data_IF_461688982864
#
_entry.id   IF_461688982864
#
_cell.length_a   1.000
_cell.length_b   1.000
_cell.length_c   1.000
_cell.angle_alpha   90.00
_cell.angle_beta   90.00
_cell.angle_gamma   90.00
#
_symmetry.space_group_name_H-M   'P 1'
#
loop_
_entity.id
_entity.type
_entity.pdbx_description
1 polymer ?
#
# COMPACT_ATOMS: atom_id res chain seq x y z
N UNK A 1 -7.55 -2.62 -39.06
CA UNK A 1 -8.51 -3.31 -38.37
C UNK A 1 -8.16 -3.88 -36.48
N UNK A 2 -7.18 -4.74 -36.84
CA UNK A 2 -6.20 -5.69 -35.81
C UNK A 2 -5.39 -4.48 -34.92
N UNK A 3 -5.12 -3.68 -35.26
CA UNK A 3 -4.29 -2.76 -34.80
C UNK A 3 -4.45 -1.57 -33.77
N UNK A 4 -5.82 -1.17 -34.53
CA UNK A 4 -7.25 -0.36 -34.12
C UNK A 4 -8.03 -0.99 -32.56
N UNK A 5 -7.78 -2.18 -32.82
CA UNK A 5 -8.74 -3.41 -31.34
C UNK A 5 -7.78 -3.50 -30.34
N UNK A 6 -6.32 -3.79 -30.91
CA UNK A 6 -5.29 -3.62 -29.76
C UNK A 6 -5.07 -2.12 -29.05
N UNK A 7 -5.00 -1.32 -29.90
CA UNK A 7 -4.82 0.02 -29.30
C UNK A 7 -5.96 0.28 -28.21
N UNK A 8 -7.46 0.19 -28.36
CA UNK A 8 -8.29 0.55 -28.11
C UNK A 8 -8.49 -0.32 -26.51
N UNK A 9 -8.07 -1.92 -27.11
CA UNK A 9 -7.69 -3.03 -25.40
C UNK A 9 -6.83 -2.41 -24.54
N UNK A 10 -5.35 -1.88 -25.50
CA UNK A 10 -4.47 -1.27 -24.28
C UNK A 10 -5.04 0.02 -23.66
N UNK A 11 -5.76 0.83 -24.25
CA UNK A 11 -6.34 2.20 -22.94
C UNK A 11 -7.35 1.88 -22.11
N UNK A 12 -7.95 0.78 -22.35
CA UNK A 12 -9.04 0.02 -21.43
C UNK A 12 -8.21 -0.26 -20.03
N UNK A 13 -7.12 -0.88 -20.32
CA UNK A 13 -6.11 -1.74 -19.72
C UNK A 13 -5.07 -0.73 -18.62
N UNK A 14 -5.73 0.01 -17.70
CA UNK A 14 -4.98 1.06 -16.57
C UNK A 14 -4.57 0.20 -15.39
N UNK A 15 -3.34 0.43 -15.07
CA UNK A 15 -2.37 0.22 -14.06
C UNK A 15 -3.40 0.58 -12.95
N UNK A 16 -2.92 -0.32 -11.44
CA UNK A 16 -3.77 -0.34 -10.44
C UNK A 16 -2.98 0.11 -9.23
N UNK A 17 -3.28 1.02 -8.74
CA UNK A 17 -2.58 1.27 -7.21
C UNK A 17 -3.26 1.03 -5.77
N UNK A 18 -2.51 0.22 -5.01
CA UNK A 18 -3.63 0.48 -3.29
C UNK A 18 -2.74 1.20 -2.64
N UNK A 19 -3.15 2.54 -2.20
CA UNK A 19 -2.32 3.63 -1.52
C UNK A 19 -2.99 3.18 0.03
N UNK A 20 -1.89 3.68 1.59
CA UNK A 20 -2.14 3.56 2.40
C UNK A 20 -1.42 4.55 2.89
N UNK A 21 -1.72 4.94 4.45
CA UNK A 21 -1.64 5.84 5.33
C UNK A 21 -1.23 5.30 6.82
N UNK A 22 -0.55 5.10 7.21
CA UNK A 22 -0.34 4.35 8.10
C UNK A 22 -0.08 5.28 9.63
N UNK A 23 -0.28 5.20 10.98
CA UNK A 23 0.72 6.02 11.55
C UNK A 23 1.15 5.07 12.50
N UNK A 24 2.66 5.10 12.67
CA UNK A 24 3.26 4.02 13.50
C UNK A 24 3.92 4.60 14.39
N UNK A 25 4.07 4.27 15.61
CA UNK A 25 5.07 5.06 17.10
C UNK A 25 6.26 4.85 16.45
N UNK A 26 7.01 6.10 16.60
CA UNK A 26 8.91 5.85 16.47
C UNK A 26 9.15 4.83 16.85
N UNK A 27 8.79 4.59 18.04
CA UNK A 27 9.86 3.89 18.69
C UNK A 27 9.94 2.09 18.19
N UNK A 28 8.47 1.82 17.02
CA UNK A 28 8.42 0.58 16.34
C UNK A 28 8.87 0.90 14.97
N UNK A 29 9.15 1.89 14.24
CA UNK A 29 9.05 2.56 12.92
C UNK A 29 10.88 1.39 12.56
N UNK A 30 11.50 1.25 13.33
CA UNK A 30 12.35 -0.16 12.15
C UNK A 30 12.11 -1.41 12.04
N UNK A 31 11.11 -1.81 12.95
CA UNK A 31 10.26 -3.29 13.29
C UNK A 31 9.09 -3.14 11.78
N UNK A 32 8.69 -1.79 12.27
CA UNK A 32 7.40 -1.51 11.07
C UNK A 32 8.21 -2.04 9.56
N UNK A 33 9.37 -1.51 9.41
CA UNK A 33 9.97 -1.38 8.30
C UNK A 33 10.44 -2.75 7.60
N UNK A 34 10.84 -3.52 8.53
CA UNK A 34 11.30 -4.49 8.75
C UNK A 34 10.39 -5.59 8.18
N UNK A 35 9.53 -5.46 9.06
CA UNK A 35 8.11 -6.45 8.74
C UNK A 35 7.41 -5.79 7.47
N UNK A 36 7.40 -4.87 6.68
CA UNK A 36 7.36 -3.92 5.38
C UNK A 36 7.86 -4.21 3.90
N UNK A 37 9.54 -4.50 4.61
CA UNK A 37 10.53 -5.02 3.30
C UNK A 37 10.07 -6.75 3.17
N UNK A 38 10.14 -7.74 4.54
CA UNK A 38 9.33 -8.97 4.45
C UNK A 38 8.18 -9.19 3.58
N UNK A 39 7.63 -8.16 3.90
CA UNK A 39 5.84 -8.36 3.17
C UNK A 39 5.75 -8.23 1.80
N UNK A 40 6.68 -7.04 1.33
CA UNK A 40 6.87 -6.04 0.50
C UNK A 40 7.61 -7.48 -0.79
N UNK A 41 8.44 -8.22 -0.21
CA UNK A 41 8.92 -8.85 -1.02
C UNK A 41 8.31 -10.14 -1.77
N UNK A 42 7.00 -10.34 -0.88
CA UNK A 42 5.95 -11.43 -1.06
C UNK A 42 5.21 -11.07 -2.25
N UNK A 43 4.81 -9.54 -2.15
CA UNK A 43 3.77 -8.99 -3.49
C UNK A 43 5.08 -9.10 -4.58
N UNK A 44 6.00 -8.25 -4.83
CA UNK A 44 6.78 -9.02 -5.69
C UNK A 44 6.82 -10.31 -6.19
N UNK A 45 7.22 -11.07 -5.39
CA UNK A 45 7.16 -12.51 -5.99
C UNK A 45 6.39 -12.64 -6.52
N UNK A 46 4.79 -12.17 -5.87
CA UNK A 46 3.58 -12.43 -7.18
C UNK A 46 3.34 -11.76 -7.81
N UNK A 47 3.53 -10.61 -8.27
CA UNK A 47 3.52 -10.17 -9.49
C UNK A 47 3.44 -8.51 -9.22
N UNK A 48 3.51 -7.73 -8.38
CA UNK A 48 3.62 -6.69 -8.24
C UNK A 48 4.55 -5.98 -8.72
N UNK A 49 3.92 -4.56 -9.26
CA UNK A 49 5.14 -3.76 -9.78
C UNK A 49 5.97 -3.37 -9.17
N UNK A 50 5.58 -2.18 -8.34
CA UNK A 50 6.06 -1.60 -7.04
C UNK A 50 5.74 -1.89 -5.71
N UNK A 51 6.30 -1.58 -5.13
CA UNK A 51 5.97 -2.02 -3.42
C UNK A 51 7.10 -0.42 -2.69
N UNK A 52 6.12 0.45 -2.24
CA UNK A 52 6.88 1.89 -1.63
C UNK A 52 6.26 1.97 -0.16
N UNK A 53 7.66 1.96 0.82
CA UNK A 53 6.67 2.69 1.81
C UNK A 53 7.76 4.10 2.24
N UNK A 54 7.07 5.15 2.39
CA UNK A 54 7.73 6.38 2.58
C UNK A 54 7.09 6.79 4.08
N UNK A 55 8.36 7.18 4.50
CA UNK A 55 8.32 7.67 6.27
C UNK A 55 7.84 9.61 6.16
N UNK A 56 6.51 9.92 7.23
CA UNK A 56 6.54 10.83 6.91
C UNK A 56 7.52 12.47 7.14
N UNK A 57 7.96 13.11 6.61
CA UNK A 57 9.36 14.23 7.04
C UNK A 57 8.64 15.61 6.85
N UNK A 58 8.17 15.91 5.96
CA UNK A 58 6.91 17.01 5.99
C UNK A 58 6.21 17.38 6.13
N UNK A 59 5.10 16.72 7.18
CA UNK A 59 3.85 16.34 7.13
C UNK A 59 3.05 17.41 8.01
N UNK A 60 2.38 18.32 8.21
CA UNK A 60 1.56 19.21 8.51
C UNK A 60 -0.22 19.16 9.42
N UNK A 61 -0.41 19.50 10.57
CA UNK A 61 -2.09 19.09 10.42
C UNK A 61 -2.83 20.37 9.61
N UNK A 62 -3.74 20.48 9.27
CA UNK A 62 -4.46 21.11 8.74
C UNK A 62 -5.49 21.46 9.34
N UNK A 63 -6.72 22.53 8.92
CA UNK A 63 -7.67 22.94 9.67
C UNK A 63 -8.62 22.12 9.61
N UNK A 64 -9.33 21.72 8.42
CA UNK A 64 -10.32 20.65 8.45
C UNK A 64 -9.72 19.19 8.54
N UNK A 65 -8.54 18.88 7.50
CA UNK A 65 -8.07 17.57 7.27
C UNK A 65 -6.66 17.40 6.63
N UNK A 66 -5.86 16.31 7.18
CA UNK A 66 -4.26 16.47 6.72
C UNK A 66 -4.06 14.69 6.95
N UNK A 67 -3.19 14.44 7.28
CA UNK A 67 -2.36 13.37 6.56
C UNK A 67 -2.66 12.60 8.20
N UNK A 68 -2.29 13.65 9.21
CA UNK A 68 -2.40 12.98 10.50
C UNK A 68 -3.69 12.90 11.01
N UNK A 69 -4.48 13.96 11.12
CA UNK A 69 -5.73 14.04 11.49
C UNK A 69 -6.80 12.94 10.40
N UNK A 70 -5.88 12.43 9.56
CA UNK A 70 -7.35 10.95 9.06
C UNK A 70 -6.85 9.95 9.51
N UNK A 71 -5.42 9.62 10.59
CA UNK A 71 -5.06 8.84 10.78
C UNK A 71 -5.22 8.51 12.15
N UNK A 72 -5.93 9.74 13.05
CA UNK A 72 -5.96 10.14 14.45
C UNK A 72 -4.40 10.15 15.52
N UNK A 73 -3.46 10.71 14.08
CA UNK A 73 -2.07 10.76 14.88
C UNK A 73 -1.86 11.06 16.66
N UNK A 74 -1.60 10.24 17.13
CA UNK A 74 -0.98 9.97 18.69
C UNK A 74 0.22 10.93 18.77
N UNK A 75 0.47 11.12 19.89
CA UNK A 75 1.84 11.67 20.61
C UNK A 75 2.97 10.30 20.11
N UNK A 76 3.91 10.72 19.70
CA UNK A 76 5.29 9.71 18.93
C UNK A 76 5.08 8.76 18.33
N UNK A 77 4.20 9.42 16.73
CA UNK A 77 3.85 8.24 16.07
C UNK A 77 3.95 9.46 15.13
N UNK A 78 4.36 8.62 13.71
CA UNK A 78 4.84 9.64 12.76
C UNK A 78 3.75 8.69 11.51
N UNK A 79 3.43 9.43 10.66
CA UNK A 79 2.75 9.27 9.38
C UNK A 79 3.52 8.63 8.56
N UNK A 80 3.03 7.27 7.97
CA UNK A 80 3.76 6.58 7.04
C UNK A 80 2.73 6.66 5.07
N UNK A 81 3.34 6.49 4.61
CA UNK A 81 2.34 6.40 2.97
C UNK A 81 3.06 5.87 2.59
N UNK A 82 2.27 4.71 2.20
CA UNK A 82 2.92 3.53 1.14
C UNK A 82 1.71 3.24 -0.12
N UNK A 83 2.28 2.67 -1.45
CA UNK A 83 1.43 2.23 -2.32
C UNK A 83 2.19 1.05 -3.00
N UNK A 84 1.33 0.17 -3.55
CA UNK A 84 1.64 -0.85 -4.34
C UNK A 84 0.94 -0.90 -5.33
N UNK A 85 1.93 -1.22 -6.47
CA UNK A 85 1.77 -0.66 -7.93
C UNK A 85 1.06 -1.91 -8.85
N UNK A 86 0.28 -2.31 -10.03
CA UNK A 86 0.16 -3.59 -10.18
C UNK A 86 -0.51 -3.32 -11.73
N UNK A 87 0.06 -4.34 -12.46
CA UNK A 87 -0.74 -3.81 -14.04
C UNK A 87 -1.76 -3.64 -14.25
N UNK A 88 -2.92 -3.87 -13.56
CA UNK A 88 -4.27 -3.89 -13.61
C UNK A 88 -5.24 -4.28 -12.18
N UNK A 89 -6.39 -3.76 -12.52
CA UNK A 89 -7.13 -4.27 -11.16
C UNK A 89 -7.15 -5.47 -11.26
N UNK A 90 -7.68 -6.42 -12.15
CA UNK A 90 -7.41 -7.91 -12.10
C UNK A 90 -6.36 -8.70 -11.54
N UNK A 91 -5.16 -7.75 -11.94
CA UNK A 91 -3.77 -8.21 -11.48
C UNK A 91 -3.68 -8.04 -10.00
N UNK A 92 -4.33 -7.24 -9.44
CA UNK A 92 -4.10 -7.00 -8.14
C UNK A 92 -5.16 -7.86 -7.38
N UNK A 93 -5.93 -8.44 -8.16
CA UNK A 93 -7.39 -8.84 -7.01
C UNK A 93 -6.61 -10.25 -6.84
N UNK A 94 -5.94 -11.01 -8.28
CA UNK A 94 -5.46 -12.10 -8.05
C UNK A 94 -3.91 -12.14 -7.22
N UNK A 95 -3.23 -11.24 -7.23
CA UNK A 95 -1.54 -11.02 -6.62
C UNK A 95 -2.40 -11.05 -4.52
N UNK A 96 -3.29 -10.32 -4.55
CA UNK A 96 -3.80 -10.07 -3.03
C UNK A 96 -4.33 -11.54 -2.87
N UNK A 97 -5.19 -12.16 -3.73
CA UNK A 97 -5.50 -13.52 -3.23
C UNK A 97 -4.50 -14.21 -3.22
N UNK A 98 -3.44 -14.27 -3.94
CA UNK A 98 -2.58 -15.30 -3.76
C UNK A 98 -1.54 -15.39 -2.39
N UNK A 99 -1.33 -13.86 -2.05
CA UNK A 99 -0.76 -13.16 -0.53
C UNK A 99 -1.53 -13.67 0.15
N UNK A 100 -2.44 -13.50 0.79
CA UNK A 100 -3.35 -13.45 1.45
C UNK A 100 -3.19 -15.02 2.01
N UNK A 101 -2.76 -15.93 1.32
CA UNK A 101 -3.62 -17.74 1.37
C UNK A 101 -1.46 -17.79 1.76
N UNK A 102 -0.72 -17.15 1.34
CA UNK A 102 0.61 -17.11 1.42
C UNK A 102 0.70 -17.74 3.02
N UNK A 103 1.43 -18.85 4.01
CA UNK A 103 1.63 -18.64 5.05
C UNK A 103 2.81 -17.93 5.60
N UNK A 104 3.72 -17.27 5.05
CA UNK A 104 4.48 -16.46 5.01
C UNK A 104 3.56 -14.98 5.77
N UNK A 105 2.55 -14.57 5.32
CA UNK A 105 1.69 -13.44 5.04
C UNK A 105 1.44 -13.33 6.67
N UNK A 106 0.32 -14.78 6.70
CA UNK A 106 -0.24 -14.76 8.09
C UNK A 106 0.82 -14.54 9.07
N UNK A 107 2.00 -15.05 9.47
CA UNK A 107 3.03 -15.40 9.93
C UNK A 107 3.34 -13.54 10.64
N UNK A 108 4.10 -13.17 9.24
CA UNK A 108 4.18 -11.21 9.72
C UNK A 108 3.41 -10.37 9.64
N UNK A 109 1.97 -10.81 9.63
CA UNK A 109 0.71 -9.93 10.09
C UNK A 109 -0.04 -10.27 10.70
N UNK A 110 0.80 -11.23 11.92
CA UNK A 110 0.11 -12.15 13.22
C UNK A 110 -0.47 -10.44 14.21
N UNK A 111 -2.02 -10.29 14.45
CA UNK A 111 -2.03 -9.08 15.12
C UNK A 111 -1.69 -8.46 16.09
N UNK A 112 -1.13 -10.19 17.13
CA UNK A 112 -0.53 -10.07 18.22
C UNK A 112 0.86 -9.30 18.19
N UNK A 113 1.35 -9.41 17.16
CA UNK A 113 2.76 -8.44 16.83
C UNK A 113 3.10 -7.42 15.82
N UNK A 114 1.88 -6.88 15.05
CA UNK A 114 2.00 -5.53 14.64
C UNK A 114 3.04 -4.63 15.43
N UNK A 115 3.43 -4.03 14.60
CA UNK A 115 4.27 -2.73 15.08
C UNK A 115 3.41 -1.30 15.08
N UNK A 116 2.20 -1.68 15.31
CA UNK A 116 1.23 -0.54 14.75
C UNK A 116 -0.05 -1.01 14.87
N UNK A 117 -0.78 0.26 14.68
CA UNK A 117 -2.80 -0.10 14.98
C UNK A 117 -3.41 0.13 14.04
N UNK A 118 -3.70 -1.09 13.82
CA UNK A 118 -4.12 -1.71 12.20
C UNK A 118 -5.72 -0.98 12.01
N UNK A 119 -6.00 -0.62 13.21
CA UNK A 119 -7.72 -0.07 12.91
C UNK A 119 -7.24 1.42 12.92
N UNK A 120 -6.56 2.56 13.04
CA UNK A 120 -6.21 3.29 11.95
C UNK A 120 -5.63 3.63 10.39
N UNK A 121 -5.45 2.34 10.22
CA UNK A 121 -4.90 2.46 8.72
C UNK A 121 -6.06 2.93 8.10
N UNK A 122 -5.67 3.74 7.25
CA UNK A 122 -6.43 3.96 5.90
C UNK A 122 -6.27 3.27 4.96
N UNK A 123 -6.98 2.38 3.70
CA UNK A 123 -6.44 2.21 2.49
C UNK A 123 -7.57 1.82 1.68
N UNK A 124 -6.97 1.99 0.12
CA UNK A 124 -8.06 1.67 -0.66
C UNK A 124 -7.36 1.78 -2.35
N UNK A 125 -8.45 0.97 -3.29
CA UNK A 125 -8.04 0.67 -4.68
C UNK A 125 -7.96 1.84 -5.94
N UNK A 126 -7.12 2.29 -6.54
CA UNK A 126 -7.09 3.67 -7.51
C UNK A 126 -6.70 2.89 -8.58
N UNK A 127 -7.61 3.73 -10.05
CA UNK A 127 -7.50 3.17 -11.13
C UNK A 127 -6.17 4.56 -11.36
N UNK A 128 -4.74 4.07 -12.09
CA UNK A 128 -4.05 5.16 -12.72
C UNK A 128 -4.24 5.39 -14.14
N UNK A 129 -4.76 7.03 -13.83
CA UNK A 129 -5.51 7.72 -14.86
C UNK A 129 -4.58 8.64 -15.47
N UNK A 130 -3.97 9.42 -14.91
CA UNK A 130 -2.38 9.29 -15.44
C UNK A 130 -1.81 9.03 -15.42
N UNK A 131 -0.14 8.82 -15.88
CA UNK A 131 0.46 7.66 -15.96
C UNK A 131 1.86 8.62 -16.78
N UNK A 132 2.52 9.26 -16.67
CA UNK A 132 3.19 9.90 -17.73
C UNK A 132 5.15 9.30 -17.12
#
# INVERSE_FOLDING_TARGET
MFVFVKTIIKEIIMAYVDGFVVPVPKAKLDAYLAMSRACGAVWREYGALEFRECVGDDVKPGKLTSFPQAVDLQDGEVVVFSWIVYASRASRDEINDKVMKDPRLAEMMDPAKLPFDGKRMIYGGYEMQVDL
#
